data_IF_934340311793
#
_entry.id   IF_934340311793
#
_cell.length_a   1.000
_cell.length_b   1.000
_cell.length_c   1.000
_cell.angle_alpha   90.00
_cell.angle_beta   90.00
_cell.angle_gamma   90.00
#
_symmetry.space_group_name_H-M   'P 1'
#
loop_
_entity.id
_entity.type
_entity.pdbx_description
1 polymer ?
#
# COMPACT_ATOMS: atom_id res chain seq x y z
N UNK A 1 13.08 19.36 4.54
CA UNK A 1 13.65 18.01 3.86
C UNK A 1 13.18 16.72 3.97
N UNK A 2 14.51 16.44 5.14
CA UNK A 2 14.90 15.26 5.95
C UNK A 2 13.50 13.86 6.50
N UNK A 3 12.64 15.00 6.99
CA UNK A 3 11.45 14.06 7.74
C UNK A 3 10.69 13.42 6.07
N UNK A 4 10.39 14.15 5.03
CA UNK A 4 9.66 14.07 4.23
C UNK A 4 10.60 12.97 3.31
N UNK A 5 11.70 12.71 3.36
CA UNK A 5 12.83 11.85 2.83
C UNK A 5 12.67 10.57 3.76
N UNK A 6 12.38 10.39 4.71
CA UNK A 6 12.03 9.71 5.74
C UNK A 6 10.89 8.78 4.94
N UNK A 7 9.53 9.17 5.23
CA UNK A 7 9.00 9.00 4.60
C UNK A 7 8.97 8.38 3.41
N UNK A 8 9.20 9.10 2.75
CA UNK A 8 9.25 8.43 1.66
C UNK A 8 10.00 7.21 1.05
N UNK A 9 11.49 7.28 2.15
CA UNK A 9 12.09 6.26 2.10
C UNK A 9 11.44 4.65 2.77
N UNK A 10 10.58 4.57 3.90
CA UNK A 10 9.59 4.11 4.56
C UNK A 10 9.03 3.38 3.28
N UNK A 11 7.76 4.55 2.71
CA UNK A 11 6.79 3.79 1.52
C UNK A 11 7.47 2.70 0.52
N UNK A 12 8.80 3.52 0.57
CA UNK A 12 9.69 2.67 -0.99
C UNK A 12 9.97 1.40 -0.63
N UNK A 13 10.61 1.15 0.51
CA UNK A 13 10.69 -0.02 1.51
C UNK A 13 9.59 -0.78 1.40
N UNK A 14 8.20 -0.32 1.76
CA UNK A 14 7.32 -1.44 1.84
C UNK A 14 6.84 -1.61 0.75
N UNK A 15 7.06 -0.37 -1.01
CA UNK A 15 6.59 -1.17 -2.07
C UNK A 15 7.50 -2.55 -2.55
N UNK A 16 9.14 -2.10 -2.26
CA UNK A 16 10.11 -3.34 -2.44
C UNK A 16 9.53 -4.82 -1.66
N UNK A 17 9.18 -4.53 -0.28
CA UNK A 17 8.56 -6.11 0.14
C UNK A 17 7.38 -6.31 -0.40
N UNK A 18 6.52 -5.18 -1.33
CA UNK A 18 5.20 -6.12 -1.76
C UNK A 18 5.85 -6.87 -3.11
N UNK A 19 6.43 -6.20 -3.69
CA UNK A 19 6.97 -6.69 -4.78
C UNK A 19 7.92 -7.84 -4.55
N UNK A 20 8.32 -8.47 -3.83
CA UNK A 20 9.37 -9.40 -3.40
C UNK A 20 8.49 -10.28 -2.70
N UNK A 21 7.19 -10.17 -2.35
CA UNK A 21 5.48 -11.01 -2.12
C UNK A 21 4.83 -11.34 -3.16
N UNK A 22 5.30 -10.65 -4.83
CA UNK A 22 4.64 -10.86 -6.08
C UNK A 22 3.32 -10.57 -5.33
N UNK A 23 2.92 -8.93 -4.88
CA UNK A 23 1.49 -8.35 -4.44
C UNK A 23 2.04 -7.11 -5.30
N UNK A 24 0.93 -6.69 -5.95
CA UNK A 24 0.73 -5.60 -6.24
C UNK A 24 -0.62 -4.71 -5.79
N UNK A 25 -0.30 -3.54 -4.41
CA UNK A 25 -1.01 -2.75 -4.29
C UNK A 25 -2.64 -2.32 -5.00
N UNK A 26 -2.63 -1.34 -6.22
CA UNK A 26 -2.93 -1.23 -7.04
C UNK A 26 -4.05 0.21 -6.42
N UNK A 27 -3.48 0.39 -5.26
CA UNK A 27 -4.41 1.94 -4.94
C UNK A 27 -3.40 2.37 -3.63
N UNK A 28 -1.88 3.13 -4.38
CA UNK A 28 -0.99 3.35 -3.22
C UNK A 28 -1.16 4.71 -3.40
N UNK A 29 -1.73 5.55 -2.27
CA UNK A 29 -1.92 6.78 -2.29
C UNK A 29 -1.98 7.44 -0.74
N UNK A 30 -1.49 8.44 -0.43
CA UNK A 30 -0.87 9.33 0.61
C UNK A 30 -1.78 8.85 1.06
N UNK A 31 -3.22 9.18 1.37
CA UNK A 31 -4.39 8.49 2.02
C UNK A 31 -4.31 6.94 2.57
N UNK A 32 -3.44 6.13 1.86
CA UNK A 32 -3.48 4.91 2.35
C UNK A 32 -2.34 3.99 2.93
N UNK A 33 -1.64 5.55 3.16
CA UNK A 33 -0.24 5.36 4.39
C UNK A 33 -0.53 5.34 5.96
N UNK A 34 -0.25 5.12 6.61
CA UNK A 34 -0.56 4.95 7.79
C UNK A 34 0.93 5.29 8.63
N UNK A 35 0.99 6.66 9.80
CA UNK A 35 1.86 7.10 10.53
C UNK A 35 1.73 6.54 11.90
N UNK A 36 2.97 5.95 12.60
CA UNK A 36 3.03 5.70 13.72
C UNK A 36 3.31 6.64 14.76
N UNK A 37 3.82 7.97 14.62
CA UNK A 37 4.14 8.89 15.64
C UNK A 37 4.47 10.21 14.96
N UNK A 38 3.43 11.00 15.99
CA UNK A 38 3.76 12.90 15.34
C UNK A 38 5.10 13.28 15.59
N UNK A 39 5.92 11.96 16.86
CA UNK A 39 7.44 12.88 16.57
C UNK A 39 8.38 12.35 15.28
N UNK A 40 8.98 13.33 14.66
CA UNK A 40 9.98 12.66 13.66
C UNK A 40 10.97 11.51 13.70
N UNK A 41 11.34 11.82 15.20
CA UNK A 41 12.59 10.60 15.92
C UNK A 41 11.59 9.67 15.73
N UNK A 42 10.80 9.16 16.02
CA UNK A 42 10.54 7.98 16.19
C UNK A 42 9.01 7.29 15.41
N UNK A 43 8.66 7.90 14.21
CA UNK A 43 8.06 7.92 13.00
C UNK A 43 8.09 6.96 12.21
N UNK A 44 7.20 6.08 11.86
CA UNK A 44 7.14 5.26 10.74
C UNK A 44 6.55 5.28 10.17
N UNK A 45 6.80 5.23 8.99
CA UNK A 45 5.75 5.18 7.43
C UNK A 45 5.37 3.57 7.36
N UNK A 46 4.03 3.13 7.31
CA UNK A 46 3.86 1.56 6.86
C UNK A 46 2.17 2.51 5.84
N UNK A 47 2.44 1.45 4.92
CA UNK A 47 1.42 1.45 3.77
C UNK A 47 0.30 -0.05 4.17
N UNK A 48 -0.89 0.62 4.02
CA UNK A 48 -2.35 0.12 4.44
C UNK A 48 -3.18 0.25 3.54
N UNK A 49 -4.29 -0.45 3.78
CA UNK A 49 -5.75 -0.29 2.52
C UNK A 49 -5.62 -1.19 2.03
N UNK A 50 -5.56 -2.64 1.76
CA UNK A 50 -5.22 -3.66 0.78
C UNK A 50 -6.35 -4.27 0.01
N UNK A 51 -7.34 -3.10 0.50
CA UNK A 51 -9.16 -3.52 0.09
C UNK A 51 -8.90 -3.74 -1.52
N UNK A 52 -7.51 -3.20 -2.09
CA UNK A 52 -7.81 -3.47 -3.91
C UNK A 52 -6.64 -4.48 -4.15
N UNK A 53 -5.51 -4.81 -3.00
CA UNK A 53 -4.63 -5.64 -3.26
C UNK A 53 -4.74 -6.90 -3.92
N UNK A 54 -3.46 -7.48 -4.52
CA UNK A 54 -3.53 -9.12 -4.99
C UNK A 54 -2.41 -9.42 -5.45
N UNK A 55 -2.14 -10.69 -5.36
CA UNK A 55 -1.34 -11.87 -5.76
C UNK A 55 -1.38 -12.24 -7.13
N UNK A 56 0.00 -11.67 -7.73
CA UNK A 56 0.02 -11.22 -8.95
C UNK A 56 -0.25 -13.36 -10.10
N UNK A 57 0.40 -14.22 -9.28
CA UNK A 57 0.32 -15.54 -9.78
C UNK A 57 -1.36 -15.99 -9.39
N UNK A 58 -1.99 -15.47 -8.53
CA UNK A 58 -3.64 -16.02 -8.23
C UNK A 58 -4.34 -15.34 -9.19
N UNK A 59 -5.24 -16.06 -10.36
CA UNK A 59 -6.13 -15.59 -11.42
C UNK A 59 -5.90 -14.22 -12.10
N UNK A 60 -6.33 -14.69 -13.52
CA UNK A 60 -6.28 -14.00 -14.42
C UNK A 60 -7.34 -12.89 -14.67
N UNK A 61 -8.29 -12.66 -13.29
CA UNK A 61 -9.62 -11.58 -13.14
C UNK A 61 -9.64 -11.19 -12.14
N UNK A 62 -10.58 -10.26 -11.95
CA UNK A 62 -11.54 -9.99 -10.30
C UNK A 62 -12.46 -9.99 -10.27
N UNK A 63 -12.65 -11.27 -9.50
CA UNK A 63 -13.81 -11.79 -9.11
C UNK A 63 -13.82 -11.22 -7.25
N UNK A 64 -14.86 -10.70 -7.28
CA UNK A 64 -15.35 -9.82 -5.82
C UNK A 64 -16.09 -11.07 -5.11
N UNK A 65 -15.77 -11.76 -3.87
CA UNK A 65 -16.79 -12.23 -3.45
C UNK A 65 -17.41 -11.54 -2.50
N UNK A 66 -18.94 -11.08 -3.24
CA UNK A 66 -20.07 -10.38 -2.54
C UNK A 66 -20.06 -9.36 -2.84
N UNK A 67 -21.92 -8.66 -2.66
CA UNK A 67 -22.56 -7.87 -4.00
C UNK A 67 -21.74 -6.29 -3.70
N UNK A 68 -21.07 -5.97 -3.48
CA UNK A 68 -20.15 -5.08 -3.66
C UNK A 68 -19.88 -4.13 -4.13
N UNK A 69 -19.86 -3.25 -5.17
CA UNK A 69 -20.44 -2.70 -6.45
C UNK A 69 -18.73 -2.16 -7.05
N UNK A 70 -18.60 -3.23 -8.05
CA UNK A 70 -16.98 -2.73 -9.01
C UNK A 70 -16.85 -1.27 -9.05
N UNK A 71 -15.01 -0.75 -8.99
CA UNK A 71 -14.83 0.36 -9.15
C UNK A 71 -14.94 0.21 -10.96
N UNK A 72 -15.71 0.87 -12.01
CA UNK A 72 -16.14 0.84 -13.08
C UNK A 72 -15.58 2.39 -13.53
N UNK A 73 -14.55 2.31 -14.55
CA UNK A 73 -14.40 3.63 -15.44
C UNK A 73 -15.40 3.67 -16.34
#
# INVERSE_FOLDING_TARGET
MADLLSISVDVARGCRYLEEMHFVHRDLACRNCLVSSKDPSSRIVKIGDFGLARDVYKNDYYRKEGEGLLPVR
#
